data_IF_888475999954
#
_entry.id   IF_888475999954
#
_cell.length_a   1.000
_cell.length_b   1.000
_cell.length_c   1.000
_cell.angle_alpha   90.00
_cell.angle_beta   90.00
_cell.angle_gamma   90.00
#
_symmetry.space_group_name_H-M   'P 1'
#
loop_
_entity.id
_entity.type
_entity.pdbx_description
1 polymer ?
#
# COMPACT_ATOMS: atom_id res chain seq x y z
N UNK A 1 1.33 -13.02 -3.99
CA UNK A 1 1.37 -12.79 -2.35
C UNK A 1 1.94 -11.09 -2.68
N UNK A 2 1.11 -10.37 -2.16
CA UNK A 2 1.13 -9.15 -1.94
C UNK A 2 1.87 -8.72 -0.55
N UNK A 3 2.41 -7.65 -0.35
CA UNK A 3 3.09 -7.31 0.93
C UNK A 3 2.44 -5.92 0.55
N UNK A 4 2.02 -5.06 1.75
CA UNK A 4 2.34 -3.76 2.12
C UNK A 4 2.90 -3.65 3.41
N UNK A 5 3.48 -2.43 3.53
CA UNK A 5 4.04 -2.11 5.02
C UNK A 5 4.49 -0.52 5.22
N UNK A 6 3.99 -0.26 6.08
CA UNK A 6 4.27 0.89 6.90
C UNK A 6 5.03 1.62 7.70
N UNK A 7 6.18 2.35 7.25
CA UNK A 7 7.35 2.45 8.03
C UNK A 7 7.32 3.36 9.43
N UNK A 8 7.91 3.35 10.51
CA UNK A 8 7.84 4.55 11.59
C UNK A 8 8.54 5.98 11.13
N UNK A 9 8.50 6.43 9.68
CA UNK A 9 9.17 7.47 9.00
C UNK A 9 7.37 7.81 8.37
N UNK A 10 6.26 7.13 8.26
CA UNK A 10 4.74 7.43 7.53
C UNK A 10 5.23 7.00 6.39
N UNK A 11 6.33 6.03 6.09
CA UNK A 11 6.16 6.04 4.44
C UNK A 11 5.68 4.77 4.38
N UNK A 12 5.32 4.30 2.91
CA UNK A 12 4.33 3.26 2.54
C UNK A 12 5.19 2.77 1.37
N UNK A 13 5.09 1.42 1.99
CA UNK A 13 6.61 0.80 0.56
C UNK A 13 5.04 -0.84 0.24
N UNK A 14 5.18 -0.80 -1.30
CA UNK A 14 4.24 -2.23 -1.59
C UNK A 14 5.26 -2.92 -2.05
N UNK A 15 5.39 -4.42 -2.01
CA UNK A 15 5.93 -5.33 -2.66
C UNK A 15 5.18 -6.92 -3.25
N UNK A 16 5.56 -7.46 -4.81
CA UNK A 16 5.21 -8.71 -4.52
C UNK A 16 4.59 -8.77 -6.01
N UNK A 17 3.37 -9.44 -5.92
CA UNK A 17 2.85 -9.12 -7.34
C UNK A 17 1.61 -9.00 -7.77
N UNK A 18 1.94 -7.86 -9.19
CA UNK A 18 1.44 -6.67 -9.71
C UNK A 18 0.60 -6.57 -10.46
N UNK A 19 0.35 -7.88 -10.85
CA UNK A 19 -0.06 -7.58 -12.84
C UNK A 19 -1.70 -7.09 -12.82
N UNK A 20 -1.89 -6.56 -12.16
CA UNK A 20 -3.42 -5.63 -11.86
C UNK A 20 -3.41 -4.40 -11.42
N UNK A 21 -2.17 -4.07 -11.22
CA UNK A 21 -1.90 -2.80 -10.15
C UNK A 21 -2.24 -2.44 -8.81
N UNK A 22 -2.49 -3.23 -8.32
CA UNK A 22 -2.97 -3.84 -6.85
C UNK A 22 -2.24 -3.01 -5.86
N UNK A 23 -0.75 -2.86 -6.13
CA UNK A 23 0.17 -2.30 -5.38
C UNK A 23 -0.12 -0.86 -5.09
N UNK A 24 -0.82 -0.33 -6.30
CA UNK A 24 -1.01 1.06 -5.86
C UNK A 24 0.52 2.15 -6.03
N UNK A 25 1.32 1.30 -7.21
CA UNK A 25 2.66 1.91 -7.28
C UNK A 25 2.35 2.79 -8.51
N UNK A 26 1.44 2.96 -9.56
CA UNK A 26 1.03 3.87 -10.61
C UNK A 26 1.52 2.74 -11.62
N UNK A 27 1.72 1.28 -11.60
CA UNK A 27 2.14 0.90 -12.25
C UNK A 27 1.95 -0.81 -12.17
N UNK A 28 1.62 -1.85 -12.51
CA UNK A 28 0.97 -3.50 -13.07
C UNK A 28 2.97 -4.05 -12.84
N UNK A 29 3.82 -3.67 -12.52
CA UNK A 29 5.19 -4.43 -12.73
C UNK A 29 5.02 -5.20 -11.04
N UNK A 30 5.32 -6.51 -11.38
CA UNK A 30 5.69 -7.17 -10.37
C UNK A 30 6.79 -7.15 -9.49
N UNK A 31 7.44 -7.18 -8.35
CA UNK A 31 8.41 -6.55 -7.55
C UNK A 31 8.99 -7.51 -6.45
N UNK A 32 9.91 -7.79 -6.34
CA UNK A 32 10.40 -8.55 -5.05
C UNK A 32 11.55 -7.21 -4.43
N UNK A 33 11.34 -6.25 -4.91
CA UNK A 33 12.08 -4.82 -4.13
C UNK A 33 11.02 -4.13 -3.43
N UNK A 34 10.68 -3.79 -2.07
CA UNK A 34 10.03 -2.65 -1.47
C UNK A 34 10.05 -1.61 -2.81
N UNK A 35 8.87 -0.87 -3.12
CA UNK A 35 8.52 0.28 -4.01
C UNK A 35 7.74 1.23 -2.86
N UNK A 36 7.90 2.48 -3.15
CA UNK A 36 7.51 3.30 -2.50
C UNK A 36 5.48 3.46 -3.29
N UNK A 37 4.74 3.37 -1.85
CA UNK A 37 3.53 4.12 -2.55
C UNK A 37 3.16 5.21 -2.24
N UNK A 38 3.87 6.21 -2.95
CA UNK A 38 3.80 7.74 -2.49
C UNK A 38 1.90 8.24 -2.56
N UNK A 39 1.08 7.89 -3.28
CA UNK A 39 0.04 8.13 -2.46
C UNK A 39 -0.51 8.31 -1.01
N UNK A 40 0.08 7.16 -0.17
CA UNK A 40 -0.22 6.85 0.64
C UNK A 40 1.29 7.11 2.02
N UNK A 41 1.85 7.99 1.02
CA UNK A 41 3.33 8.47 2.08
C UNK A 41 2.36 9.65 2.73
N UNK A 42 3.47 9.63 3.94
CA UNK A 42 2.94 11.12 5.15
C UNK A 42 1.25 10.82 5.71
N UNK A 43 0.75 10.05 4.88
CA UNK A 43 -1.11 10.03 5.45
C UNK A 43 -0.99 9.28 6.61
N UNK A 44 0.05 9.53 7.62
CA UNK A 44 0.10 8.82 8.85
C UNK A 44 -0.74 7.53 9.20
N UNK A 45 -1.01 6.71 7.92
CA UNK A 45 -1.64 5.14 8.23
C UNK A 45 -1.32 4.69 9.86
N UNK A 46 -2.99 4.22 10.15
CA UNK A 46 -3.52 3.68 10.98
C UNK A 46 -2.99 2.16 11.26
N UNK A 47 -3.69 1.54 9.78
CA UNK A 47 -3.97 0.20 9.90
C UNK A 47 -4.22 0.32 8.04
N UNK A 48 -4.57 -1.26 7.57
CA UNK A 48 -5.02 -1.82 6.19
C UNK A 48 -6.15 -2.54 6.31
N UNK A 49 -7.42 -2.66 5.61
CA UNK A 49 -8.16 -3.73 5.31
C UNK A 49 -7.71 -3.97 3.78
N UNK A 50 -7.80 -5.61 3.95
CA UNK A 50 -7.77 -6.75 2.83
C UNK A 50 -8.73 -7.31 2.70
N UNK A 51 -9.36 -7.36 1.41
CA UNK A 51 -10.42 -8.03 1.22
C UNK A 51 -10.02 -9.91 0.53
N UNK A 52 -10.94 -10.52 0.41
CA UNK A 52 -10.32 -11.65 -0.78
C UNK A 52 -10.69 -11.12 -1.89
N UNK A 53 -10.46 -9.91 -2.22
CA UNK A 53 -10.61 -9.09 -3.79
C UNK A 53 -9.31 -7.98 -3.50
N UNK A 54 -8.69 -7.58 -4.49
CA UNK A 54 -7.60 -6.76 -4.92
C UNK A 54 -7.44 -5.67 -4.22
N UNK A 55 -8.52 -5.24 -3.11
CA UNK A 55 -8.77 -4.07 -2.88
C UNK A 55 -7.91 -3.73 -1.72
N UNK A 56 -7.31 -2.61 -1.79
CA UNK A 56 -6.75 -2.29 -0.18
C UNK A 56 -7.10 -1.61 0.39
N UNK A 57 -7.71 -0.75 1.45
CA UNK A 57 -8.40 0.19 2.10
C UNK A 57 -6.99 0.62 3.21
N UNK A 58 -6.97 1.85 2.95
CA UNK A 58 -5.92 2.77 4.23
C UNK A 58 -6.30 3.44 5.19
N UNK A 59 -6.26 3.22 6.30
CA UNK A 59 -6.99 4.13 7.37
C UNK A 59 -6.07 5.15 7.83
N UNK A 60 -6.33 6.50 8.24
CA UNK A 60 -5.45 7.20 9.03
C UNK A 60 -5.62 7.16 10.03
N UNK A 61 -4.74 8.06 10.77
CA UNK A 61 -5.09 7.82 12.37
C UNK A 61 -5.90 9.26 12.56
N UNK A 62 -5.80 9.85 11.87
CA UNK A 62 -6.83 10.74 11.29
C UNK A 62 -8.79 10.73 11.06
N UNK A 63 -8.75 9.40 11.08
CA UNK A 63 -10.20 8.77 10.96
C UNK A 63 -10.58 8.84 8.69
N UNK A 64 -9.17 8.79 8.14
CA UNK A 64 -9.77 9.45 6.56
C UNK A 64 -9.32 7.84 6.11
N UNK A 65 -10.52 7.45 4.92
CA UNK A 65 -9.98 6.51 4.22
C UNK A 65 -9.75 6.85 2.84
N UNK A 66 -8.11 6.05 2.50
CA UNK A 66 -7.76 6.41 1.09
C UNK A 66 -7.49 5.13 0.39
#
# INVERSE_FOLDING_TARGET
KEILMVMKNKMVYAMGKNFNGFLGTGDANSTLYPRKVDALCKKNIKTFAYGNGSHILALTNEGEVC
#
